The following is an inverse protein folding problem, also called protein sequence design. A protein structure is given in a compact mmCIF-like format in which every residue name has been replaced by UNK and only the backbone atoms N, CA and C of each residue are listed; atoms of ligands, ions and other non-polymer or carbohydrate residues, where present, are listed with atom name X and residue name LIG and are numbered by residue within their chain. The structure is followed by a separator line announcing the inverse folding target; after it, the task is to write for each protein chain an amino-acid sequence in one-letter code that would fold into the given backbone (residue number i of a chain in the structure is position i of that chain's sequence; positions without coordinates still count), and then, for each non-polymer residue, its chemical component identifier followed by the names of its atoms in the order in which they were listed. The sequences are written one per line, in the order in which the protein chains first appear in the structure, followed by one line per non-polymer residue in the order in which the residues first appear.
data_IF_940901283704
#
_entry.id   IF_940901283704
#
_cell.length_a   1.000
_cell.length_b   1.000
_cell.length_c   1.000
_cell.angle_alpha   90.00
_cell.angle_beta   90.00
_cell.angle_gamma   90.00
#
_symmetry.space_group_name_H-M   'P 1'
#
loop_
_entity.id
_entity.type
_entity.pdbx_description
1 polymer ?
#
# COMPACT_ATOMS: atom_id res chain seq x y z
N UNK A 1 38.85 0.36 -3.59
CA UNK A 1 38.34 -0.74 -1.96
C UNK A 1 37.28 -0.31 -1.75
N UNK A 2 36.98 0.83 -1.87
CA UNK A 2 35.55 1.52 -0.71
C UNK A 2 34.30 1.39 -1.53
N UNK A 3 34.26 0.96 -2.85
CA UNK A 3 32.81 1.11 -3.40
C UNK A 3 32.36 0.14 -3.68
N UNK A 4 32.67 -1.22 -3.53
CA UNK A 4 32.54 -2.72 -3.50
C UNK A 4 31.84 -2.73 -2.23
N UNK A 5 31.82 -2.16 -0.87
CA UNK A 5 31.09 -2.28 0.31
C UNK A 5 29.80 -1.93 0.31
N UNK A 6 29.96 -0.46 -0.55
CA UNK A 6 29.01 0.11 -0.59
C UNK A 6 27.49 -0.48 -0.90
N UNK A 7 27.86 -1.01 -2.82
CA UNK A 7 27.28 -1.17 -3.63
C UNK A 7 26.58 -2.44 -2.86
N UNK A 8 27.25 -3.52 -1.74
CA UNK A 8 26.76 -4.69 -1.10
C UNK A 8 25.39 -4.70 0.14
N UNK A 9 25.94 -2.90 0.08
CA UNK A 9 25.07 -2.86 1.51
C UNK A 9 23.79 -2.10 1.07
N UNK A 10 23.92 -1.38 -0.52
CA UNK A 10 22.52 -1.24 -1.41
C UNK A 10 21.81 -1.92 -1.81
N UNK A 11 22.68 -3.08 -2.19
CA UNK A 11 21.79 -4.57 -2.79
C UNK A 11 21.04 -5.21 -1.44
N UNK A 12 21.74 -5.58 -0.50
CA UNK A 12 21.08 -5.87 0.49
C UNK A 12 19.80 -4.92 1.50
N UNK A 13 20.16 -3.70 1.62
CA UNK A 13 18.78 -2.75 2.09
C UNK A 13 17.51 -2.81 0.16
N UNK A 14 18.27 -2.95 -0.71
CA UNK A 14 16.86 -3.44 -1.77
C UNK A 14 16.53 -4.52 -1.31
N UNK A 15 16.84 -5.58 -0.85
CA UNK A 15 16.11 -6.82 -0.52
C UNK A 15 15.69 -6.59 0.60
N UNK A 16 15.94 -6.16 1.60
CA UNK A 16 15.12 -5.76 2.56
C UNK A 16 13.62 -4.98 2.34
N UNK A 17 13.93 -3.72 1.34
CA UNK A 17 12.76 -3.16 0.97
C UNK A 17 11.78 -4.33 0.04
N UNK A 18 12.29 -5.11 -0.64
CA UNK A 18 11.24 -5.89 -1.08
C UNK A 18 10.39 -6.95 -0.08
N UNK A 19 11.14 -7.11 1.16
CA UNK A 19 10.02 -8.07 2.40
C UNK A 19 9.00 -7.03 2.24
N UNK A 20 7.80 -7.57 2.25
CA UNK A 20 6.23 -7.39 2.22
C UNK A 20 5.99 -6.52 1.47
N UNK A 21 6.78 -6.08 0.25
CA UNK A 21 6.49 -5.27 -1.01
C UNK A 21 5.22 -5.58 -1.64
N UNK A 22 4.62 -7.01 -1.80
CA UNK A 22 3.81 -8.11 -2.19
C UNK A 22 2.13 -7.55 -1.96
N UNK A 23 2.69 -8.00 0.04
CA UNK A 23 1.52 -7.16 0.93
C UNK A 23 0.92 -5.65 0.51
N UNK A 24 1.93 -4.52 0.43
CA UNK A 24 2.00 -3.60 -0.31
C UNK A 24 1.38 -3.10 -1.24
N UNK A 25 1.90 -4.25 -2.03
CA UNK A 25 1.07 -3.94 -3.22
C UNK A 25 -0.60 -4.43 -3.58
N UNK A 26 -1.07 -5.70 -2.65
CA UNK A 26 -1.92 -5.81 -2.72
C UNK A 26 -3.25 -4.90 -2.25
N UNK A 27 -2.10 -4.70 -0.92
CA UNK A 27 -3.08 -3.62 -0.41
C UNK A 27 -3.65 -2.07 -1.21
N UNK A 28 -2.85 -1.45 -2.24
CA UNK A 28 -2.88 -0.74 -2.85
C UNK A 28 -3.81 -1.16 -4.09
N UNK A 29 -3.68 -2.32 -5.00
CA UNK A 29 -4.88 -2.65 -5.23
C UNK A 29 -6.76 -2.84 -4.83
N UNK A 30 -6.32 -3.23 -3.56
CA UNK A 30 -7.63 -3.59 -2.94
C UNK A 30 -8.03 -1.87 -2.55
N UNK A 31 -7.45 -0.95 -2.19
CA UNK A 31 -7.75 0.32 -2.08
C UNK A 31 -8.43 0.93 -3.31
N UNK A 32 -7.69 1.11 -4.32
CA UNK A 32 -7.99 1.45 -5.73
C UNK A 32 -9.37 1.02 -5.81
N UNK A 33 -9.53 -0.85 -5.80
CA UNK A 33 -11.01 -1.14 -6.26
C UNK A 33 -12.14 -0.91 -5.43
N UNK A 34 -11.63 -0.37 -4.34
CA UNK A 34 -12.72 0.18 -3.30
C UNK A 34 -12.69 1.51 -3.33
N UNK A 35 -12.02 2.57 -3.53
CA UNK A 35 -12.28 3.96 -3.68
C UNK A 35 -12.53 4.75 -4.81
N UNK A 36 -11.97 4.15 -6.12
CA UNK A 36 -11.99 4.95 -7.44
C UNK A 36 -12.90 4.19 -8.04
N UNK A 37 -12.88 2.47 -8.13
CA UNK A 37 -14.29 1.64 -8.77
C UNK A 37 -15.48 1.23 -7.69
N UNK A 38 -15.73 1.79 -6.66
CA UNK A 38 -16.33 1.82 -5.82
C UNK A 38 -16.94 0.68 -5.48
N UNK A 39 -15.96 -0.64 -5.62
CA UNK A 39 -16.69 -1.94 -5.22
C UNK A 39 -16.73 -2.30 -3.49
N UNK A 40 -17.20 -3.10 -3.51
CA UNK A 40 -17.42 -3.48 -1.54
C UNK A 40 -16.33 -3.82 -1.72
N UNK A 41 -15.87 -4.16 -0.20
CA UNK A 41 -14.72 -4.27 0.73
C UNK A 41 -14.62 -6.04 0.95
N UNK A 42 -16.02 -6.50 1.26
CA UNK A 42 -16.06 -7.74 1.40
C UNK A 42 -16.14 -8.74 0.33
N UNK A 43 -16.30 -8.40 -1.05
CA UNK A 43 -16.21 -8.48 -2.18
C UNK A 43 -14.86 -9.08 -2.52
N UNK A 44 -14.71 -7.78 -2.45
CA UNK A 44 -12.26 -7.69 -3.49
C UNK A 44 -11.92 -8.34 -2.16
N UNK A 45 -12.09 -8.34 -1.25
CA UNK A 45 -11.06 -9.01 -0.63
C UNK A 45 -11.30 -10.76 -0.82
N UNK A 46 -12.77 -10.96 -0.49
CA UNK A 46 -12.93 -12.92 -1.30
C UNK A 46 -12.56 -13.10 -2.82
N UNK A 47 -12.77 -12.30 -3.53
CA UNK A 47 -12.17 -12.31 -4.98
C UNK A 47 -10.22 -12.33 -4.61
N UNK A 48 -9.61 -11.60 -3.82
CA UNK A 48 -8.35 -11.61 -4.35
C UNK A 48 -7.48 -12.79 -3.21
N UNK A 49 -8.62 -13.53 -2.24
CA UNK A 49 -7.84 -14.13 -1.30
C UNK A 49 -8.25 -15.51 -2.05
N UNK A 50 -9.30 -15.84 -2.89
CA UNK A 50 -9.17 -17.24 -4.03
C UNK A 50 -8.47 -16.70 -5.06
N UNK A 51 -8.15 -15.80 -5.87
CA UNK A 51 -8.36 -15.76 -7.49
C UNK A 51 -7.47 -14.72 -7.54
N UNK A 52 -6.95 -14.01 -6.81
CA UNK A 52 -6.04 -12.31 -6.70
C UNK A 52 -4.61 -12.26 -5.79
N UNK A 53 -5.07 -10.87 -5.70
CA UNK A 53 -3.22 -10.57 -4.76
C UNK A 53 -2.78 -11.34 -3.58
N UNK A 54 -3.91 -11.43 -2.96
CA UNK A 54 -3.66 -12.46 -1.46
C UNK A 54 -3.82 -13.35 -1.25
N UNK A 55 -4.21 -14.34 -2.34
CA UNK A 55 -4.45 -15.59 -2.61
C UNK A 55 -2.86 -17.05 -2.48
N UNK A 56 -2.04 -16.17 -2.91
CA UNK A 56 -0.58 -16.77 -3.18
C UNK A 56 0.47 -16.24 -1.74
N UNK A 57 0.04 -15.33 -0.98
CA UNK A 57 0.70 -14.42 -0.39
C UNK A 57 0.76 -15.30 1.21
N UNK A 58 2.12 -14.92 1.93
CA UNK A 58 2.30 -15.91 3.24
C UNK A 58 1.18 -15.23 4.09
N UNK A 59 1.00 -16.17 5.22
CA UNK A 59 -0.31 -15.64 6.35
C UNK A 59 0.20 -14.26 6.73
N UNK A 60 1.39 -13.69 7.14
CA UNK A 60 1.79 -12.75 7.49
C UNK A 60 1.63 -11.48 6.50
N UNK A 61 1.92 -11.61 5.53
CA UNK A 61 1.60 -10.44 4.32
C UNK A 61 0.42 -10.50 4.17
N UNK A 62 -0.56 -11.47 4.36
CA UNK A 62 -2.16 -11.38 3.88
C UNK A 62 -2.70 -10.59 5.36
N UNK A 63 -1.27 -10.35 6.14
CA UNK A 63 -2.48 -10.12 7.50
C UNK A 63 -1.96 -8.20 7.63
N UNK A 64 -0.65 -8.14 6.93
CA UNK A 64 -0.37 -7.02 6.63
C UNK A 64 -1.15 -6.15 5.71
N UNK A 65 -1.43 -6.87 4.76
CA UNK A 65 -2.54 -6.26 3.58
C UNK A 65 -3.51 -5.53 4.64
N UNK A 66 -4.31 -6.40 5.01
CA UNK A 66 -5.38 -6.35 5.79
C UNK A 66 -5.31 -5.24 6.58
N UNK A 67 -4.47 -5.31 7.63
CA UNK A 67 -3.73 -3.74 8.22
C UNK A 67 -3.56 -2.65 7.63
N UNK A 68 -2.92 -2.64 6.30
CA UNK A 68 -3.02 -1.36 5.70
C UNK A 68 -4.27 -0.88 4.92
N UNK A 69 -5.23 -1.90 4.61
CA UNK A 69 -6.60 -1.63 3.90
C UNK A 69 -7.06 -1.39 5.33
N UNK A 70 -7.50 -1.76 6.25
CA UNK A 70 -8.80 -0.94 7.50
C UNK A 70 -7.89 0.09 7.75
N UNK A 71 -6.36 0.38 7.95
CA UNK A 71 -6.27 1.70 8.56
C UNK A 71 -6.74 2.52 7.61
N UNK A 72 -5.90 2.50 6.51
CA UNK A 72 -6.27 3.18 5.34
C UNK A 72 -7.75 3.59 5.68
N UNK A 73 -9.02 2.75 5.02
CA UNK A 73 -10.10 3.25 5.17
C UNK A 73 -11.12 3.70 6.52
N UNK A 74 -10.28 3.19 7.85
CA UNK A 74 -10.75 3.79 8.71
C UNK A 74 -10.44 5.17 9.29
N UNK A 75 -9.32 5.74 9.00
CA UNK A 75 -8.97 6.87 9.16
C UNK A 75 -8.46 7.49 7.75
N UNK A 76 -9.24 7.50 6.49
CA UNK A 76 -9.50 7.95 5.06
C UNK A 76 -9.31 9.47 5.19
N UNK A 77 -10.44 9.90 6.14
CA UNK A 77 -10.75 11.39 6.28
C UNK A 77 -9.62 12.54 7.22
N UNK A 78 -8.53 11.40 7.99
CA UNK A 78 -7.37 12.18 8.60
C UNK A 78 -6.04 12.09 7.56
N UNK A 79 -6.08 11.34 6.95
CA UNK A 79 -4.93 10.46 5.90
C UNK A 79 -5.27 11.77 4.95
N UNK A 80 -6.19 11.87 3.95
CA UNK A 80 -7.15 13.17 3.29
C UNK A 80 -6.47 14.13 3.31
N UNK A 81 -6.56 15.03 4.66
CA UNK A 81 -6.12 15.79 5.08
C UNK A 81 -4.83 15.89 5.56
N UNK A 82 -3.92 15.06 6.02
CA UNK A 82 -2.23 14.63 6.25
C UNK A 82 -2.03 15.23 4.71
N UNK A 83 -2.36 14.50 3.76
CA UNK A 83 -1.70 14.64 2.09
C UNK A 83 -2.09 15.91 1.52
N UNK A 84 -3.36 16.57 2.33
CA UNK A 84 -3.59 17.40 1.93
C UNK A 84 -2.30 18.89 2.25
N UNK A 85 -1.85 18.97 3.29
CA UNK A 85 -0.85 19.26 3.60
C UNK A 85 0.29 19.66 2.92
N UNK A 86 0.46 18.66 2.12
CA UNK A 86 2.00 18.71 1.50
C UNK A 86 1.72 18.43 -0.37
N UNK A 87 0.77 18.40 -0.55
CA UNK A 87 -0.03 18.52 -1.96
C UNK A 87 -0.76 19.99 -2.32
N UNK A 88 0.33 20.95 -2.74
CA UNK A 88 0.23 21.92 -2.87
C UNK A 88 -1.37 22.19 -3.85
N UNK A 89 -1.53 21.50 -5.12
CA UNK A 89 -2.16 21.41 -6.13
C UNK A 89 -3.42 20.18 -5.88
N UNK A 90 -3.03 19.68 -4.71
CA UNK A 90 -4.12 18.45 -4.51
C UNK A 90 -4.00 17.44 -5.26
N UNK A 91 -4.88 16.38 -5.17
CA UNK A 91 -4.82 15.10 -6.10
C UNK A 91 -5.50 15.23 -7.43
N UNK A 92 -4.84 15.09 -8.53
CA UNK A 92 -5.45 15.25 -10.04
C UNK A 92 -6.59 14.03 -9.65
N UNK A 93 -7.48 14.75 -10.87
CA UNK A 93 -8.79 13.87 -10.60
C UNK A 93 -8.63 12.42 -11.28
N UNK A 94 -7.74 12.06 -11.93
CA UNK A 94 -7.46 11.13 -12.72
C UNK A 94 -5.80 10.49 -12.35
N UNK A 95 -5.80 10.48 -11.33
CA UNK A 95 -4.57 9.84 -10.61
C UNK A 95 -4.26 8.64 -10.55
N UNK A 96 -4.87 7.97 -11.08
CA UNK A 96 -4.49 6.01 -11.13
C UNK A 96 -4.10 5.52 -9.96
N UNK A 97 -3.29 4.95 -9.96
CA UNK A 97 -2.68 4.17 -8.57
C UNK A 97 -1.97 5.16 -8.04
N UNK A 98 -1.57 6.55 -7.54
CA UNK A 98 -0.84 7.48 -7.00
C UNK A 98 -1.61 7.48 -6.04
N UNK A 99 -2.47 8.18 -6.01
CA UNK A 99 -3.81 8.02 -4.73
C UNK A 99 -4.04 7.04 -3.45
N UNK A 100 -4.31 5.69 -4.03
CA UNK A 100 -4.24 4.88 -3.49
C UNK A 100 -2.65 4.16 -2.69
N UNK A 101 -1.79 4.05 -3.17
CA UNK A 101 -0.23 4.19 -3.10
C UNK A 101 0.06 5.45 -2.03
N UNK A 102 -0.17 6.82 -2.20
CA UNK A 102 -0.09 7.67 -0.82
C UNK A 102 -0.89 7.76 0.31
N UNK A 103 -1.97 6.74 0.21
CA UNK A 103 -2.82 6.67 1.15
C UNK A 103 -2.34 5.67 1.77
N UNK A 104 -1.69 4.15 1.17
CA UNK A 104 -1.61 3.30 1.87
C UNK A 104 0.00 3.61 2.77
N UNK A 105 1.15 4.43 2.44
CA UNK A 105 2.07 4.82 2.75
C UNK A 105 2.39 5.47 4.18
N UNK A 106 1.04 6.66 4.10
CA UNK A 106 0.52 7.72 4.70
C UNK A 106 -0.26 6.70 6.09
N UNK A 107 -0.90 5.51 5.76
CA UNK A 107 -1.56 4.79 6.73
C UNK A 107 -0.55 4.01 7.59
N UNK A 108 0.84 3.59 6.55
CA UNK A 108 1.45 2.90 7.66
C UNK A 108 2.24 3.73 8.53
N UNK A 109 2.86 4.30 7.94
CA UNK A 109 3.92 5.49 8.75
C UNK A 109 3.10 6.07 10.00
N UNK A 110 2.19 6.47 9.88
CA UNK A 110 1.13 7.15 11.02
C UNK A 110 0.48 6.04 12.15
N UNK A 111 0.22 4.82 11.76
CA UNK A 111 -0.60 3.61 12.11
C UNK A 111 -0.33 2.20 12.60
N UNK A 112 0.99 2.17 11.35
CA UNK A 112 1.59 0.59 11.81
C UNK A 112 3.03 0.91 12.18
#
# INVERSE_FOLDING_TARGET
MITSDDETRARAHARDAQVGLPARRAAVELLAAVLQKKQPLDDILGRSLDRGSMGDLPQRDRALTRAIVAASLRRKGQLDRVLGTFLERGMPDKSGTLYPILLSAAAQLIFL
#
